data_IF_960347847438
#
_entry.id   IF_960347847438
#
_cell.length_a   1.000
_cell.length_b   1.000
_cell.length_c   1.000
_cell.angle_alpha   90.00
_cell.angle_beta   90.00
_cell.angle_gamma   90.00
#
_symmetry.space_group_name_H-M   'P 1'
#
loop_
_entity.id
_entity.type
_entity.pdbx_description
1 polymer ?
#
# COMPACT_ATOMS: atom_id res chain seq x y z
N UNK A 1 -2.32 6.18 17.88
CA UNK A 1 -2.95 4.78 17.50
C UNK A 1 -2.27 3.77 17.65
N UNK A 2 -2.01 2.10 18.38
CA UNK A 2 -1.74 0.95 18.81
C UNK A 2 -0.33 1.09 18.05
N UNK A 3 -0.46 1.29 16.75
CA UNK A 3 0.87 1.23 15.78
C UNK A 3 1.96 2.35 16.34
N UNK A 4 1.77 3.49 16.71
CA UNK A 4 2.22 4.40 17.19
C UNK A 4 3.39 4.20 18.37
N UNK A 5 2.52 3.26 19.56
CA UNK A 5 2.82 2.73 20.34
C UNK A 5 3.95 1.71 20.18
N UNK A 6 3.63 0.62 19.16
CA UNK A 6 4.39 -0.48 18.85
C UNK A 6 5.52 0.11 18.03
N UNK A 7 5.79 1.14 16.84
CA UNK A 7 6.62 1.68 16.55
C UNK A 7 7.16 2.09 16.84
N UNK A 8 7.27 3.07 17.94
CA UNK A 8 8.03 4.27 18.77
C UNK A 8 8.48 3.51 19.73
N UNK A 9 8.02 2.30 20.47
CA UNK A 9 8.40 1.50 21.53
C UNK A 9 9.16 0.28 21.02
N UNK A 10 10.24 0.24 19.68
CA UNK A 10 10.57 -1.02 19.36
C UNK A 10 11.77 -0.18 18.34
N UNK A 11 13.39 -1.16 18.54
CA UNK A 11 14.41 -0.99 17.99
C UNK A 11 14.41 -0.59 16.68
N UNK A 12 14.92 0.42 16.24
CA UNK A 12 14.88 0.91 14.46
C UNK A 12 14.64 -0.32 13.63
N UNK A 13 15.49 -1.02 13.40
CA UNK A 13 15.38 -2.35 12.98
C UNK A 13 14.09 -3.32 12.87
N UNK A 14 13.23 -3.19 13.77
CA UNK A 14 12.22 -3.34 13.19
C UNK A 14 11.62 -2.80 12.85
N UNK A 15 10.81 -3.11 11.45
CA UNK A 15 9.88 -2.73 9.97
C UNK A 15 8.44 -2.74 10.48
N UNK A 16 7.57 -1.82 9.79
CA UNK A 16 6.15 -2.33 9.73
C UNK A 16 5.88 -2.68 8.48
N UNK A 17 5.01 -3.35 8.11
CA UNK A 17 4.30 -3.71 6.88
C UNK A 17 2.90 -2.72 7.56
N UNK A 18 2.78 -1.74 6.11
CA UNK A 18 1.71 -0.92 6.33
C UNK A 18 0.88 -1.38 5.24
N UNK A 19 -0.75 -1.90 5.24
CA UNK A 19 -1.60 -2.46 4.31
C UNK A 19 -2.31 -0.85 4.12
N UNK A 20 -2.04 -0.42 2.96
CA UNK A 20 -2.61 1.23 2.21
C UNK A 20 -3.93 1.15 2.14
N UNK A 21 -4.22 -0.49 1.58
CA UNK A 21 -5.70 -0.51 1.50
C UNK A 21 -6.75 -0.01 2.89
N UNK A 22 -6.30 -1.67 4.11
CA UNK A 22 -7.44 -1.16 5.27
C UNK A 22 -6.97 0.35 5.66
N UNK A 23 -6.07 1.00 5.31
CA UNK A 23 -5.54 2.48 6.14
C UNK A 23 -7.21 3.14 5.39
N UNK A 24 -6.81 2.87 4.31
CA UNK A 24 -7.82 4.24 3.33
C UNK A 24 -9.20 3.93 3.66
N UNK A 25 -9.28 2.47 3.77
CA UNK A 25 -10.77 2.05 4.34
C UNK A 25 -11.10 1.98 5.50
N UNK A 26 -10.23 2.10 6.76
CA UNK A 26 -10.61 2.64 7.71
C UNK A 26 -10.54 4.37 7.60
N UNK A 27 -10.68 5.41 6.61
CA UNK A 27 -10.95 6.36 6.09
C UNK A 27 -9.61 7.10 7.29
N UNK A 28 -8.76 6.28 6.74
CA UNK A 28 -6.86 7.26 7.76
C UNK A 28 -6.31 7.39 6.09
N UNK A 29 -5.24 8.29 6.60
CA UNK A 29 -4.02 9.02 5.75
C UNK A 29 -3.13 8.06 5.94
N UNK A 30 -3.14 7.30 4.36
CA UNK A 30 -1.85 6.29 4.20
C UNK A 30 -0.58 6.68 4.39
N UNK A 31 -0.48 8.21 4.46
CA UNK A 31 0.99 8.44 4.34
C UNK A 31 1.82 9.17 6.03
N UNK A 32 0.80 9.38 6.84
CA UNK A 32 1.14 9.89 8.06
C UNK A 32 1.96 8.97 8.97
N UNK A 33 2.06 7.31 8.52
CA UNK A 33 2.96 6.85 9.28
C UNK A 33 4.02 6.22 8.15
N UNK A 34 3.82 6.38 7.15
CA UNK A 34 5.06 6.39 6.21
C UNK A 34 6.30 6.99 6.05
N UNK A 35 5.63 8.44 6.32
CA UNK A 35 6.60 9.50 6.45
C UNK A 35 6.79 9.55 8.06
N UNK A 36 6.01 9.28 9.30
CA UNK A 36 6.87 9.50 10.39
C UNK A 36 8.02 8.84 10.87
N UNK A 37 7.72 7.89 9.81
CA UNK A 37 8.90 6.48 11.09
C UNK A 37 9.64 6.21 9.60
N UNK A 38 10.86 7.41 8.64
CA UNK A 38 11.65 6.94 7.73
C UNK A 38 11.73 5.58 8.10
N UNK A 39 12.37 5.36 6.79
CA UNK A 39 13.13 3.69 6.50
C UNK A 39 12.80 2.62 7.05
N UNK A 40 11.46 2.42 7.93
CA UNK A 40 10.83 1.51 8.31
C UNK A 40 9.51 0.61 8.20
N UNK A 41 9.02 1.60 6.56
CA UNK A 41 8.35 0.77 5.74
C UNK A 41 8.53 -0.03 4.82
N UNK A 42 9.71 -1.16 4.82
CA UNK A 42 10.58 -1.74 4.01
C UNK A 42 9.60 -2.90 3.06
N UNK A 43 8.80 -3.51 3.52
CA UNK A 43 7.50 -3.85 2.83
C UNK A 43 6.18 -3.33 3.04
N UNK A 44 5.52 -2.73 2.12
CA UNK A 44 4.22 -2.15 1.83
C UNK A 44 3.27 -3.06 1.21
N UNK A 45 1.93 -3.33 1.79
CA UNK A 45 1.03 -4.19 1.10
C UNK A 45 0.05 -2.95 0.27
N UNK A 46 -0.01 -3.50 -1.01
CA UNK A 46 -0.63 -1.75 -1.83
C UNK A 46 -1.98 -2.98 -2.50
N UNK A 47 -3.11 -2.20 -2.94
CA UNK A 47 -4.35 -2.71 -3.37
C UNK A 47 -5.50 -1.79 -4.06
N UNK A 48 -5.86 -1.95 -4.77
CA UNK A 48 -6.74 -0.81 -5.87
C UNK A 48 -7.77 -0.12 -4.59
N UNK A 49 -8.06 0.47 -4.81
CA UNK A 49 -8.95 1.50 -3.46
C UNK A 49 -9.84 2.23 -4.25
N UNK A 50 -11.48 2.18 -4.33
CA UNK A 50 -12.59 3.47 -4.28
C UNK A 50 -13.39 3.15 -3.67
N UNK A 51 -13.71 4.46 -3.32
CA UNK A 51 -14.99 4.56 -2.55
C UNK A 51 -16.19 4.03 -2.96
N UNK A 52 -16.38 4.12 -4.12
CA UNK A 52 -17.77 3.79 -4.97
C UNK A 52 -17.55 2.58 -5.82
N UNK A 53 -16.66 1.51 -5.93
CA UNK A 53 -16.49 0.41 -6.34
C UNK A 53 -15.36 -0.34 -5.69
N UNK A 54 -15.89 -1.45 -4.61
CA UNK A 54 -14.84 -2.70 -4.36
C UNK A 54 -13.80 -3.95 -5.13
N UNK A 55 -14.37 -3.11 -6.23
CA UNK A 55 -13.52 -4.77 -6.57
C UNK A 55 -12.57 -3.76 -7.82
N UNK A 56 -12.02 -2.54 -7.63
CA UNK A 56 -10.88 -1.74 -8.41
C UNK A 56 -9.78 -2.61 -7.81
N UNK A 57 -8.87 -2.69 -9.34
CA UNK A 57 -7.70 -3.45 -9.10
C UNK A 57 -6.64 -2.66 -8.32
N UNK A 58 -5.42 -2.95 -8.38
CA UNK A 58 -4.13 -1.96 -8.35
C UNK A 58 -3.72 -1.57 -9.46
N UNK A 59 -3.64 0.25 -8.98
CA UNK A 59 -3.45 0.70 -10.01
C UNK A 59 -4.87 1.58 -10.94
N UNK A 60 -5.68 1.21 -10.14
CA UNK A 60 -7.31 1.62 -10.12
C UNK A 60 -7.71 2.49 -9.19
N UNK A 61 -9.21 3.01 -9.68
CA UNK A 61 -9.44 3.71 -8.12
C UNK A 61 -9.08 4.99 -7.84
N UNK A 62 -9.49 5.44 -6.53
CA UNK A 62 -9.13 6.83 -6.16
C UNK A 62 -7.62 7.03 -5.21
N UNK A 63 -6.87 6.08 -5.04
CA UNK A 63 -5.71 6.49 -4.48
C UNK A 63 -4.50 6.95 -5.73
N UNK A 64 -3.53 8.02 -4.76
CA UNK A 64 -2.82 9.03 -5.25
C UNK A 64 -1.41 8.03 -5.42
N UNK A 65 -1.16 7.13 -6.47
CA UNK A 65 -0.81 6.21 -6.89
C UNK A 65 0.95 6.83 -7.01
N UNK A 66 1.31 8.16 -7.31
CA UNK A 66 2.31 8.97 -7.72
C UNK A 66 2.86 9.39 -6.38
N UNK A 67 1.97 9.68 -5.48
CA UNK A 67 2.27 10.36 -4.54
C UNK A 67 2.80 9.09 -3.16
N UNK A 68 2.12 7.96 -3.60
CA UNK A 68 2.48 6.61 -2.92
C UNK A 68 3.88 6.11 -3.29
N UNK A 69 4.02 6.15 -4.57
CA UNK A 69 5.53 5.80 -4.65
C UNK A 69 6.21 6.56 -4.41
N UNK A 70 6.33 7.83 -4.37
CA UNK A 70 6.94 9.13 -3.88
C UNK A 70 7.59 8.92 -2.52
N UNK A 71 6.41 8.54 -1.59
CA UNK A 71 6.35 7.94 -0.40
C UNK A 71 7.05 7.41 0.11
N UNK A 72 6.94 6.23 -0.41
CA UNK A 72 7.24 4.61 0.10
C UNK A 72 8.97 4.85 -0.88
N UNK A 73 9.02 4.87 -2.03
CA UNK A 73 10.78 5.29 -2.40
C UNK A 73 11.44 5.93 -1.61
N UNK A 74 11.11 6.88 -1.25
CA UNK A 74 12.07 8.72 -0.52
C UNK A 74 11.93 7.78 1.19
N UNK A 75 10.74 8.61 1.68
CA UNK A 75 11.28 8.08 3.14
C UNK A 75 10.62 7.46 3.98
N UNK A 76 9.65 6.40 2.89
CA UNK A 76 9.81 5.31 3.27
C UNK A 76 10.46 3.89 3.65
N UNK A 77 11.84 3.80 2.97
CA UNK A 77 13.00 3.19 2.63
C UNK A 77 12.13 2.06 1.85
N UNK A 78 10.74 2.22 1.00
CA UNK A 78 10.11 0.44 0.83
C UNK A 78 11.34 -0.43 -0.31
N UNK A 79 11.51 -1.48 -0.27
CA UNK A 79 12.04 -2.30 -1.13
C UNK A 79 10.96 -3.51 -1.54
N UNK A 80 9.97 -3.68 -1.23
CA UNK A 80 8.61 -4.77 -2.24
C UNK A 80 7.71 -3.97 -1.49
N UNK A 81 6.94 -3.60 -2.78
CA UNK A 81 5.35 -3.97 -2.93
C UNK A 81 4.82 -5.08 -2.74
N UNK A 82 4.28 -5.70 -2.21
CA UNK A 82 3.47 -6.47 -2.20
C UNK A 82 1.77 -6.16 -2.52
N UNK A 83 1.29 -6.82 -4.02
CA UNK A 83 0.66 -6.71 -4.72
C UNK A 83 -0.40 -7.59 -3.87
N UNK A 84 -1.79 -6.83 -3.09
CA UNK A 84 -3.13 -7.56 -2.93
C UNK A 84 -4.05 -7.78 -3.57
N UNK A 85 -5.29 -8.10 -3.42
CA UNK A 85 -6.32 -7.89 -4.28
C UNK A 85 -7.49 -9.52 -3.46
N UNK A 86 -8.25 -8.78 -2.61
CA UNK A 86 -9.03 -9.27 -2.10
C UNK A 86 -10.55 -9.27 -2.42
N UNK A 87 -11.10 -8.73 -2.90
CA UNK A 87 -11.75 -8.35 -3.70
C UNK A 87 -11.85 -8.15 -5.56
N UNK A 88 -12.81 -8.53 -6.09
CA UNK A 88 -13.01 -9.12 -7.38
C UNK A 88 -13.78 -9.35 -8.05
N UNK A 89 -14.25 -9.68 -9.02
CA UNK A 89 -15.48 -10.63 -9.96
C UNK A 89 -14.70 -11.37 -10.61
N UNK A 90 -13.43 -11.39 -10.78
CA UNK A 90 -12.77 -11.98 -11.36
C UNK A 90 -11.82 -13.05 -11.56
N UNK A 91 -11.20 -14.34 -11.85
CA UNK A 91 -10.50 -15.54 -11.00
C UNK A 91 -8.91 -15.55 -10.49
N UNK A 92 -8.98 -16.12 -9.63
CA UNK A 92 -7.66 -15.15 -9.02
C UNK A 92 -6.30 -14.97 -9.83
N UNK A 93 -6.55 -15.77 -11.01
CA UNK A 93 -5.08 -15.63 -12.08
C UNK A 93 -5.42 -14.47 -12.86
N UNK A 94 -6.43 -14.50 -13.41
CA UNK A 94 -6.91 -13.22 -14.54
C UNK A 94 -6.54 -12.00 -13.68
N UNK A 95 -6.95 -11.37 -11.93
CA UNK A 95 -7.10 -10.88 -11.37
C UNK A 95 -5.48 -10.50 -11.11
N UNK A 96 -4.60 -11.95 -11.06
CA UNK A 96 -3.11 -11.37 -10.75
C UNK A 96 -2.70 -10.52 -11.98
N UNK A 97 -2.65 -11.27 -13.16
CA UNK A 97 -1.97 -10.90 -14.26
C UNK A 97 -2.49 -9.90 -14.84
N UNK A 98 -3.75 -8.91 -14.34
CA UNK A 98 -4.49 -7.39 -14.67
C UNK A 98 -3.98 -7.18 -13.93
N UNK A 99 -3.84 -6.91 -12.49
CA UNK A 99 -2.97 -6.30 -11.86
C UNK A 99 -1.70 -6.21 -11.66
N UNK A 100 -0.82 -7.19 -12.22
CA UNK A 100 0.68 -7.40 -13.06
C UNK A 100 0.96 -6.32 -14.11
N UNK A 101 0.06 -6.38 -15.32
CA UNK A 101 -0.13 -5.71 -16.26
C UNK A 101 -0.38 -4.01 -16.07
N UNK A 102 -1.16 -3.57 -14.86
CA UNK A 102 -1.48 -2.13 -14.06
C UNK A 102 -0.36 -2.14 -13.25
N UNK A 103 0.08 -3.00 -12.42
CA UNK A 103 1.47 -2.54 -12.06
C UNK A 103 2.96 -2.11 -12.98
N UNK A 104 2.97 -2.63 -14.18
CA UNK A 104 3.57 -1.91 -15.24
C UNK A 104 3.25 -1.38 -15.93
N UNK A 105 2.51 -0.56 -16.21
CA UNK A 105 1.37 0.42 -16.67
C UNK A 105 2.05 1.76 -15.73
N UNK A 106 2.13 1.39 -14.61
CA UNK A 106 2.53 2.84 -13.50
C UNK A 106 4.04 2.63 -13.83
N UNK A 107 4.87 2.10 -14.30
CA UNK A 107 6.33 1.77 -14.59
C UNK A 107 6.88 1.37 -13.48
N UNK A 108 6.13 0.52 -12.71
CA UNK A 108 6.71 -0.47 -11.60
C UNK A 108 6.87 -1.86 -12.11
#
# INVERSE_FOLDING_TARGET
MPWDLLIGLTVPDMIMQEDIGHVVRGNADPFVYLERYPGRAKLVHIRGFSATDPNVLVGEGDLDWQRLFKVCEGVGGTEWYIVEQSATTLSPMETAQRCLENWRKMGK
#
